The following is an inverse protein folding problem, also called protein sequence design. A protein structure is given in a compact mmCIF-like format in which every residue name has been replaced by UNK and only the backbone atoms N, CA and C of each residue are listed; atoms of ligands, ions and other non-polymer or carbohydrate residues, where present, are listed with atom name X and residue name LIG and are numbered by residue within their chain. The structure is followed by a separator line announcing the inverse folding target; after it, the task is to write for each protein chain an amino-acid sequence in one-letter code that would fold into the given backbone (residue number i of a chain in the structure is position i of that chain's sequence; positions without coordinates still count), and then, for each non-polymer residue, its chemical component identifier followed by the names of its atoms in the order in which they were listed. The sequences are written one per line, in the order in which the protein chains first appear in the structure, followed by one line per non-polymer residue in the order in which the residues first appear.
data_IF_149541768625
#
_entry.id   IF_149541768625
#
_cell.length_a   1.000
_cell.length_b   1.000
_cell.length_c   1.000
_cell.angle_alpha   90.00
_cell.angle_beta   90.00
_cell.angle_gamma   90.00
#
_symmetry.space_group_name_H-M   'P 1'
#
loop_
_entity.id
_entity.type
_entity.pdbx_description
1 polymer ?
#
# COMPACT_ATOMS: atom_id res chain seq x y z
N UNK A 1 21.20 -30.74 -44.78
CA UNK A 1 20.30 -30.32 -46.21
C UNK A 1 19.73 -29.09 -45.98
N UNK A 2 20.59 -27.98 -46.18
CA UNK A 2 19.88 -26.28 -45.94
C UNK A 2 19.25 -26.45 -47.41
N UNK A 3 17.62 -25.76 -46.72
CA UNK A 3 16.93 -25.36 -48.10
C UNK A 3 16.76 -23.67 -48.04
N UNK A 4 17.20 -23.15 -48.70
CA UNK A 4 17.10 -21.54 -49.24
C UNK A 4 15.95 -21.58 -49.58
N UNK A 5 15.87 -20.03 -49.76
CA UNK A 5 15.09 -18.99 -50.66
C UNK A 5 13.35 -19.05 -50.49
N UNK A 6 12.64 -17.54 -50.51
CA UNK A 6 13.67 -16.52 -51.93
C UNK A 6 12.52 -15.11 -50.58
N UNK A 7 13.15 -14.03 -51.24
CA UNK A 7 12.60 -12.82 -50.62
C UNK A 7 11.99 -12.14 -52.22
N UNK A 8 10.99 -11.87 -51.90
CA UNK A 8 10.25 -11.09 -52.78
C UNK A 8 10.22 -9.86 -52.43
N UNK A 9 11.19 -8.38 -53.14
CA UNK A 9 11.14 -7.14 -53.46
C UNK A 9 10.33 -6.63 -54.38
N UNK A 10 9.46 -5.80 -53.97
CA UNK A 10 8.61 -5.13 -54.58
C UNK A 10 8.63 -4.11 -54.78
N UNK A 11 9.49 -3.36 -55.82
CA UNK A 11 9.69 -1.60 -55.82
C UNK A 11 8.57 -1.38 -57.00
N UNK A 12 8.38 0.29 -56.69
CA UNK A 12 7.74 1.25 -57.10
C UNK A 12 6.07 1.83 -56.28
N UNK A 13 6.47 3.24 -56.39
CA UNK A 13 7.19 4.73 -57.64
C UNK A 13 7.65 6.02 -56.33
N UNK A 14 8.19 6.30 -57.06
CA UNK A 14 8.56 8.00 -57.02
C UNK A 14 7.47 8.61 -57.50
N UNK A 15 6.52 9.84 -57.21
CA UNK A 15 6.13 10.97 -57.44
C UNK A 15 7.21 12.21 -56.82
N UNK A 16 7.35 13.05 -57.74
CA UNK A 16 8.06 14.69 -57.58
C UNK A 16 7.26 15.57 -57.98
N UNK A 17 6.83 16.19 -56.62
CA UNK A 17 5.50 17.53 -57.28
C UNK A 17 6.05 18.58 -55.97
N UNK A 18 6.39 19.63 -55.95
CA UNK A 18 5.99 20.86 -55.29
C UNK A 18 6.74 21.51 -54.18
N UNK A 19 7.57 22.63 -54.34
CA UNK A 19 7.83 23.66 -53.19
C UNK A 19 6.76 24.66 -53.30
N UNK A 20 6.47 24.48 -51.98
CA UNK A 20 6.11 25.72 -51.65
C UNK A 20 6.20 26.23 -50.07
N UNK A 21 7.38 27.30 -49.68
CA UNK A 21 7.40 27.76 -48.45
C UNK A 21 6.79 28.73 -47.59
N UNK A 22 5.21 27.93 -46.91
CA UNK A 22 5.06 28.66 -46.24
C UNK A 22 5.70 28.70 -44.75
N UNK A 23 5.96 30.04 -44.25
CA UNK A 23 6.56 30.01 -42.97
C UNK A 23 5.45 30.08 -41.88
N UNK A 24 5.38 28.73 -41.30
CA UNK A 24 3.95 28.75 -40.06
C UNK A 24 5.00 28.40 -38.80
N UNK A 25 4.70 29.27 -37.74
CA UNK A 25 4.78 29.43 -36.40
C UNK A 25 4.48 28.35 -36.20
N UNK A 26 5.59 27.04 -36.12
CA UNK A 26 4.58 25.79 -34.89
C UNK A 26 5.27 26.09 -34.11
N UNK A 27 4.16 26.85 -32.56
CA UNK A 27 5.04 26.47 -31.23
C UNK A 27 5.64 25.06 -31.03
N UNK A 28 6.44 25.10 -30.30
CA UNK A 28 7.11 24.06 -29.57
C UNK A 28 6.02 23.06 -28.51
N UNK A 29 4.98 22.45 -28.93
CA UNK A 29 4.36 21.22 -28.41
C UNK A 29 5.07 20.89 -28.32
N UNK A 30 6.15 20.60 -26.84
CA UNK A 30 6.51 19.30 -26.46
C UNK A 30 5.22 18.19 -26.31
N UNK A 31 5.00 17.69 -27.33
CA UNK A 31 3.95 16.49 -27.02
C UNK A 31 4.91 15.47 -26.23
N UNK A 32 4.80 15.79 -24.89
CA UNK A 32 5.06 14.57 -23.88
C UNK A 32 4.02 13.38 -24.12
N UNK A 33 4.87 12.14 -25.01
CA UNK A 33 4.18 11.08 -24.77
C UNK A 33 3.99 10.67 -23.40
N UNK A 34 3.01 9.74 -23.09
CA UNK A 34 2.45 9.52 -21.64
C UNK A 34 4.01 8.70 -20.87
N UNK A 35 4.28 10.11 -20.05
CA UNK A 35 5.37 9.34 -19.18
C UNK A 35 4.69 7.97 -18.54
N UNK A 36 5.23 7.25 -18.81
CA UNK A 36 4.97 5.91 -17.89
C UNK A 36 5.14 6.42 -16.81
N UNK A 37 4.02 6.62 -16.33
CA UNK A 37 3.35 6.97 -14.90
C UNK A 37 3.85 5.66 -14.29
N UNK A 38 4.84 5.42 -12.87
CA UNK A 38 4.56 4.22 -12.40
C UNK A 38 3.48 4.00 -12.10
N UNK A 39 2.99 2.67 -13.07
CA UNK A 39 2.15 1.59 -12.24
C UNK A 39 2.19 1.12 -11.22
N UNK A 40 1.38 1.12 -10.18
CA UNK A 40 1.46 0.70 -9.08
C UNK A 40 0.37 0.00 -8.06
N UNK A 41 0.63 -0.92 -8.29
CA UNK A 41 -0.36 -1.97 -7.53
C UNK A 41 -0.37 -1.81 -5.66
N UNK A 42 -0.93 -2.21 -5.06
CA UNK A 42 -1.27 -2.33 -3.63
C UNK A 42 -1.81 -3.21 -2.57
N UNK A 43 -1.68 -3.80 -1.66
CA UNK A 43 -2.55 -4.29 -1.29
C UNK A 43 -2.36 -4.35 0.29
N UNK A 44 -3.60 -5.12 1.23
CA UNK A 44 -3.37 -5.53 2.22
C UNK A 44 -3.07 -6.38 3.00
N UNK A 45 -2.20 -7.18 3.47
CA UNK A 45 -2.22 -8.73 3.76
C UNK A 45 -3.18 -8.96 5.31
N UNK A 46 -4.06 -9.33 5.09
CA UNK A 46 -5.12 -10.62 6.28
C UNK A 46 -5.18 -11.59 6.73
N UNK A 47 -4.86 -11.71 7.98
CA UNK A 47 -4.98 -13.32 8.54
C UNK A 47 -6.62 -13.46 8.59
N UNK A 48 -6.92 -15.08 8.46
CA UNK A 48 -7.93 -15.53 8.45
C UNK A 48 -9.28 -15.25 9.02
N UNK A 49 -8.72 -14.41 10.71
CA UNK A 49 -9.90 -13.80 11.05
C UNK A 49 -10.05 -12.18 10.72
N UNK A 50 -9.07 -11.51 9.46
CA UNK A 50 -9.10 -10.15 9.38
C UNK A 50 -8.03 -9.10 9.49
N UNK A 51 -7.44 -9.69 10.74
CA UNK A 51 -6.48 -9.09 11.30
C UNK A 51 -5.11 -8.53 10.29
N UNK A 52 -5.13 -7.11 10.28
CA UNK A 52 -3.98 -6.74 9.30
C UNK A 52 -2.63 -6.85 9.53
N UNK A 53 -1.35 -7.47 9.18
CA UNK A 53 0.05 -8.12 9.64
C UNK A 53 0.48 -7.21 8.59
N UNK A 54 0.48 -7.28 7.39
CA UNK A 54 1.56 -6.33 6.46
C UNK A 54 1.40 -5.36 5.57
N UNK A 55 1.80 -4.21 4.91
CA UNK A 55 1.21 -4.15 3.87
C UNK A 55 2.01 -4.37 2.70
N UNK A 56 1.51 -4.50 1.36
CA UNK A 56 2.88 -4.40 0.10
C UNK A 56 2.05 -3.75 -0.66
N UNK A 57 3.42 -3.19 -1.73
CA UNK A 57 3.17 -2.07 -2.88
C UNK A 57 4.16 -2.88 -3.94
N UNK A 58 3.22 -2.96 -5.04
CA UNK A 58 4.19 -3.13 -6.42
C UNK A 58 4.45 -2.13 -7.16
N UNK A 59 5.49 -1.73 -7.46
CA UNK A 59 5.92 -0.62 -8.36
C UNK A 59 6.76 -0.85 -9.74
N UNK A 60 6.07 -0.87 -10.78
CA UNK A 60 6.55 -1.02 -11.99
C UNK A 60 7.10 -0.08 -12.79
N UNK A 61 8.65 0.37 -12.74
CA UNK A 61 9.37 1.08 -13.34
C UNK A 61 10.66 0.26 -13.70
N UNK A 62 11.14 1.04 -15.17
CA UNK A 62 12.05 0.75 -16.34
C UNK A 62 12.38 -0.72 -16.49
N UNK A 63 11.21 -1.70 -16.99
CA UNK A 63 10.36 -2.41 -17.62
C UNK A 63 10.80 -3.80 -16.21
N UNK A 64 10.83 -3.22 -14.67
CA UNK A 64 10.60 -4.64 -13.71
C UNK A 64 9.90 -4.62 -12.76
N UNK A 65 9.35 -4.88 -11.79
CA UNK A 65 8.71 -4.86 -10.91
C UNK A 65 9.49 -4.31 -9.34
N UNK A 66 9.22 -3.64 -8.53
CA UNK A 66 9.72 -3.33 -7.47
C UNK A 66 8.89 -3.71 -6.14
N UNK A 67 8.73 -4.98 -5.42
CA UNK A 67 8.01 -5.46 -4.33
C UNK A 67 8.61 -4.70 -3.21
N UNK A 68 7.26 -3.91 -2.39
CA UNK A 68 7.73 -3.72 -0.90
C UNK A 68 6.44 -4.26 -0.31
N UNK A 69 6.91 -5.22 0.94
CA UNK A 69 6.42 -5.56 1.90
C UNK A 69 6.67 -5.62 3.48
N UNK A 70 5.92 -4.88 4.28
CA UNK A 70 6.26 -4.26 5.36
C UNK A 70 4.95 -4.84 6.43
N UNK A 71 5.48 -4.73 7.93
CA UNK A 71 4.15 -5.17 8.55
C UNK A 71 3.94 -4.03 9.26
N UNK A 72 2.39 -4.34 9.46
CA UNK A 72 1.78 -3.18 9.76
C UNK A 72 1.89 -3.23 11.62
N UNK A 73 2.49 -3.66 12.22
CA UNK A 73 3.19 -3.19 13.49
C UNK A 73 3.71 -4.62 14.28
N UNK A 74 3.95 -4.52 15.52
CA UNK A 74 4.45 -5.94 15.89
C UNK A 74 4.11 -6.94 16.30
N UNK A 75 4.36 -8.05 17.20
CA UNK A 75 3.53 -9.16 17.60
C UNK A 75 2.41 -10.03 16.81
N UNK A 76 2.65 -9.29 15.57
CA UNK A 76 1.41 -9.98 15.02
C UNK A 76 1.84 -11.36 13.93
N UNK A 77 3.07 -11.42 13.56
CA UNK A 77 3.88 -12.53 13.36
C UNK A 77 5.10 -13.15 14.30
N UNK A 78 5.58 -14.48 14.06
CA UNK A 78 6.29 -15.12 14.90
C UNK A 78 7.65 -14.57 14.03
N UNK A 79 8.41 -14.03 15.00
CA UNK A 79 10.10 -14.12 14.61
C UNK A 79 10.87 -15.50 13.61
N UNK A 80 11.27 -15.04 12.55
CA UNK A 80 12.04 -15.59 11.61
C UNK A 80 11.10 -15.56 10.01
N UNK A 81 11.68 -16.44 9.14
CA UNK A 81 11.94 -16.49 7.90
C UNK A 81 9.82 -17.11 7.45
N UNK A 82 9.36 -16.19 6.77
CA UNK A 82 8.19 -16.36 6.28
C UNK A 82 7.98 -16.09 4.76
N UNK A 83 7.73 -17.42 4.28
CA UNK A 83 8.06 -17.87 2.77
C UNK A 83 6.79 -16.40 2.28
N UNK A 84 7.08 -16.18 0.79
CA UNK A 84 6.07 -14.88 0.31
C UNK A 84 5.71 -15.04 -1.56
N UNK A 85 4.77 -15.08 -1.70
CA UNK A 85 4.34 -15.65 -3.23
C UNK A 85 3.19 -15.01 -3.47
N UNK A 86 3.41 -14.22 -4.93
CA UNK A 86 2.12 -14.49 -5.39
C UNK A 86 1.23 -15.56 -6.10
N UNK A 87 0.14 -15.55 -5.85
CA UNK A 87 -0.66 -16.70 -6.27
C UNK A 87 -2.05 -16.45 -7.32
N UNK A 88 -2.49 -17.10 -8.51
CA UNK A 88 -2.73 -17.21 -9.57
C UNK A 88 -4.38 -16.85 -9.41
N UNK A 89 -4.97 -16.33 -8.31
CA UNK A 89 -6.43 -15.27 -8.40
C UNK A 89 -6.35 -14.80 -7.27
N UNK A 90 -6.54 -13.35 -7.86
CA UNK A 90 -6.95 -12.15 -6.81
C UNK A 90 -8.69 -12.75 -5.39
N UNK A 91 -8.14 -13.55 -5.32
CA UNK A 91 -9.50 -14.17 -3.64
C UNK A 91 -8.56 -14.57 -2.89
N UNK A 92 -9.14 -14.21 -2.10
CA UNK A 92 -8.35 -14.65 -0.13
C UNK A 92 -9.39 -14.96 0.84
N UNK A 93 -10.09 -15.85 0.57
CA UNK A 93 -11.63 -16.10 1.23
C UNK A 93 -10.78 -17.08 2.65
N UNK A 94 -10.83 -16.80 3.98
CA UNK A 94 -10.75 -17.90 4.83
C UNK A 94 -10.51 -18.61 5.14
N UNK A 95 -11.93 -19.43 4.58
CA UNK A 95 -12.00 -20.47 4.58
C UNK A 95 -10.99 -21.83 3.79
N UNK A 96 -11.13 -22.24 4.32
CA UNK A 96 -9.77 -23.58 3.58
C UNK A 96 -8.25 -22.99 3.09
N UNK A 97 -7.88 -22.25 4.36
CA UNK A 97 -6.82 -21.35 4.61
C UNK A 97 -5.85 -20.63 3.27
N UNK A 98 -7.44 -20.16 2.76
CA UNK A 98 -6.95 -19.03 1.60
C UNK A 98 -6.28 -20.16 0.08
N UNK A 99 -6.94 -21.15 0.48
CA UNK A 99 -6.95 -21.99 -1.10
C UNK A 99 -7.87 -21.40 -1.96
N UNK A 100 -8.37 -20.40 -2.10
CA UNK A 100 -9.17 -19.83 -3.51
C UNK A 100 -8.31 -19.36 -4.10
N UNK A 101 -7.15 -18.56 -3.43
CA UNK A 101 -6.13 -17.59 -4.29
C UNK A 101 -5.54 -18.62 -4.92
N UNK A 102 -5.77 -20.01 -5.29
CA UNK A 102 -4.58 -20.77 -6.19
C UNK A 102 -3.82 -20.95 -5.69
N UNK A 103 -3.08 -21.73 -6.68
CA UNK A 103 -1.41 -22.06 -6.95
C UNK A 103 -0.70 -20.55 -7.00
N UNK A 104 1.02 -20.81 -6.85
CA UNK A 104 1.52 -19.48 -7.58
C UNK A 104 1.93 -19.05 -8.63
N UNK A 105 1.60 -18.09 -8.35
CA UNK A 105 1.30 -17.64 -9.92
C UNK A 105 2.30 -17.81 -11.17
N UNK A 106 2.13 -17.84 -12.09
CA UNK A 106 3.12 -18.46 -13.64
C UNK A 106 2.91 -17.38 -14.26
N UNK A 107 3.64 -16.37 -15.02
CA UNK A 107 3.62 -15.52 -16.36
C UNK A 107 2.97 -16.56 -17.52
N UNK A 108 2.42 -16.36 -18.22
CA UNK A 108 1.77 -16.97 -19.47
C UNK A 108 2.98 -17.53 -20.21
N UNK A 109 2.73 -18.78 -20.51
CA UNK A 109 4.02 -20.12 -20.37
C UNK A 109 5.19 -20.52 -19.94
N UNK A 110 4.75 -19.68 -19.04
CA UNK A 110 5.65 -20.21 -17.65
C UNK A 110 5.64 -21.67 -16.68
N UNK A 111 6.24 -22.57 -16.59
CA UNK A 111 6.00 -23.87 -15.82
C UNK A 111 7.09 -23.98 -15.01
N UNK A 112 8.26 -23.82 -15.14
CA UNK A 112 10.01 -23.64 -14.29
C UNK A 112 9.39 -23.26 -13.23
N UNK A 113 9.81 -23.75 -11.92
CA UNK A 113 10.27 -23.36 -10.65
C UNK A 113 11.42 -22.71 -10.73
N UNK A 114 12.12 -21.67 -9.84
CA UNK A 114 10.72 -20.75 -8.89
C UNK A 114 9.87 -20.26 -9.70
N UNK A 115 8.48 -20.48 -9.64
CA UNK A 115 7.20 -19.87 -9.50
C UNK A 115 7.99 -18.13 -10.20
N UNK A 116 7.19 -17.76 -11.34
CA UNK A 116 7.06 -16.54 -11.34
C UNK A 116 6.74 -15.35 -10.59
N UNK A 117 5.84 -15.81 -9.72
CA UNK A 117 5.45 -15.25 -8.17
C UNK A 117 6.04 -15.59 -7.26
N UNK A 118 7.37 -16.29 -7.29
CA UNK A 118 8.08 -16.64 -6.36
C UNK A 118 8.77 -15.37 -5.55
N UNK A 119 9.16 -14.94 -4.37
CA UNK A 119 9.30 -13.95 -3.60
C UNK A 119 10.50 -14.30 -2.69
N UNK A 120 11.35 -13.67 -2.31
CA UNK A 120 12.35 -13.77 -1.45
C UNK A 120 11.35 -13.74 -0.13
N UNK A 121 11.98 -14.54 0.76
CA UNK A 121 11.40 -14.61 1.80
C UNK A 121 11.25 -13.07 2.56
N UNK A 122 9.94 -12.96 3.55
CA UNK A 122 9.99 -11.59 4.92
C UNK A 122 10.78 -12.02 6.13
N UNK A 123 11.80 -11.47 6.40
CA UNK A 123 12.52 -11.60 7.54
C UNK A 123 11.81 -11.16 8.34
N UNK A 124 10.95 -11.36 9.70
CA UNK A 124 10.17 -11.05 11.12
C UNK A 124 11.66 -10.72 11.80
N UNK A 125 11.73 -9.81 12.72
CA UNK A 125 12.89 -9.56 13.32
C UNK A 125 11.94 -10.07 14.85
N UNK A 126 12.78 -10.15 15.81
CA UNK A 126 12.09 -10.45 16.97
C UNK A 126 11.22 -9.72 17.78
N UNK A 127 10.73 -8.65 17.81
CA UNK A 127 9.81 -7.71 17.87
C UNK A 127 8.79 -8.26 17.05
N UNK A 128 8.60 -9.09 16.00
CA UNK A 128 7.24 -9.13 15.24
C UNK A 128 7.29 -8.05 13.80
N UNK A 129 8.06 -7.44 13.88
CA UNK A 129 8.52 -6.32 12.37
C UNK A 129 9.06 -6.83 11.81
N UNK A 130 9.08 -6.77 10.36
CA UNK A 130 9.75 -7.35 9.16
C UNK A 130 9.40 -6.61 8.17
N UNK A 131 10.59 -5.98 7.15
CA UNK A 131 10.37 -5.25 6.27
C UNK A 131 11.34 -6.34 4.69
N UNK A 132 10.41 -6.24 4.00
CA UNK A 132 11.00 -6.85 2.77
C UNK A 132 11.11 -5.86 1.42
N UNK A 133 11.99 -5.35 1.15
CA UNK A 133 12.39 -4.96 -0.68
C UNK A 133 13.27 -5.78 -1.89
N UNK A 134 12.56 -6.34 -2.59
CA UNK A 134 12.52 -6.75 -3.93
C UNK A 134 12.21 -6.41 -5.04
N UNK A 135 13.48 -6.88 -6.35
CA UNK A 135 12.58 -6.93 -7.65
C UNK A 135 12.71 -7.68 -8.34
N UNK A 136 11.86 -7.99 -9.46
CA UNK A 136 11.43 -9.10 -10.09
C UNK A 136 11.44 -8.53 -11.95
N UNK A 137 12.05 -9.57 -12.36
CA UNK A 137 11.86 -9.00 -13.85
C UNK A 137 10.23 -10.16 -14.42
N UNK A 138 10.19 -11.23 -13.50
CA UNK A 138 9.12 -11.79 -13.96
C UNK A 138 7.63 -12.27 -14.45
N UNK A 139 7.25 -10.81 -14.13
CA UNK A 139 5.96 -10.81 -14.27
C UNK A 139 5.46 -9.23 -14.75
N UNK A 140 4.42 -8.77 -14.77
CA UNK A 140 4.07 -7.20 -15.34
C UNK A 140 3.05 -7.05 -14.37
N UNK A 141 2.35 -6.00 -14.32
CA UNK A 141 1.17 -5.01 -14.06
C UNK A 141 0.06 -5.69 -14.62
N UNK A 142 0.12 -6.18 -15.69
CA UNK A 142 -1.11 -6.23 -16.62
C UNK A 142 -1.50 -7.85 -16.73
N UNK A 143 -0.14 -8.58 -16.30
CA UNK A 143 -0.61 -9.85 -15.79
C UNK A 143 -1.09 -10.43 -14.43
N UNK A 144 -0.39 -9.43 -13.35
CA UNK A 144 -1.56 -9.47 -12.03
C UNK A 144 -2.74 -8.36 -11.89
N UNK A 145 -3.13 -7.59 -13.01
CA UNK A 145 -4.24 -7.34 -12.90
C UNK A 145 -5.15 -7.75 -14.55
N UNK A 146 -5.26 -8.96 -14.65
CA UNK A 146 -6.05 -9.71 -15.41
C UNK A 146 -7.76 -10.44 -14.87
N UNK A 147 -8.02 -10.63 -15.92
CA UNK A 147 -9.26 -11.13 -15.37
C UNK A 147 -9.31 -11.89 -13.86
N UNK A 148 -8.90 -12.63 -13.52
CA UNK A 148 -8.68 -13.46 -12.67
C UNK A 148 -7.96 -13.00 -11.44
N UNK A 149 -7.20 -11.83 -11.90
CA UNK A 149 -6.46 -10.61 -10.87
C UNK A 149 -5.11 -11.90 -10.41
N UNK A 150 -4.58 -11.41 -9.34
CA UNK A 150 -3.86 -12.03 -8.49
C UNK A 150 -3.81 -11.85 -6.80
N UNK A 151 -3.44 -12.31 -6.47
CA UNK A 151 -2.97 -12.18 -4.33
C UNK A 151 -1.80 -12.61 -4.07
N UNK A 152 -1.44 -11.72 -3.24
CA UNK A 152 0.13 -11.97 -2.60
C UNK A 152 -0.45 -12.77 -1.30
N UNK A 153 0.18 -13.84 -0.84
CA UNK A 153 0.09 -14.89 0.69
C UNK A 153 1.57 -14.87 1.63
N UNK A 154 1.66 -14.57 2.43
CA UNK A 154 2.45 -14.74 3.16
C UNK A 154 2.46 -16.29 4.03
N UNK A 155 3.01 -17.30 4.42
CA UNK A 155 3.69 -18.32 4.80
C UNK A 155 4.12 -18.21 6.28
N UNK A 156 3.83 -19.21 7.00
CA UNK A 156 4.30 -19.52 8.24
C UNK A 156 5.62 -19.51 8.41
N UNK A 157 6.17 -20.60 7.51
CA UNK A 157 7.24 -21.45 7.61
C UNK A 157 8.03 -20.36 6.09
N UNK A 158 9.08 -20.91 6.18
CA UNK A 158 10.36 -19.86 4.95
C UNK A 158 10.30 -20.90 3.94
N UNK A 159 10.44 -20.43 2.80
CA UNK A 159 10.91 -20.31 1.43
C UNK A 159 12.36 -20.51 1.36
N UNK A 160 12.96 -21.50 1.61
CA UNK A 160 14.36 -22.06 1.23
C UNK A 160 14.85 -23.40 1.72
N UNK A 161 15.67 -23.54 0.98
CA UNK A 161 16.08 -25.07 0.80
C UNK A 161 17.03 -25.86 2.17
N UNK A 162 16.06 -26.22 2.60
CA UNK A 162 16.29 -27.06 3.95
C UNK A 162 15.30 -26.85 5.17
N UNK A 163 14.41 -25.95 4.78
CA UNK A 163 12.90 -25.53 5.39
C UNK A 163 12.20 -26.76 5.50
N UNK A 164 12.02 -27.19 6.66
CA UNK A 164 10.93 -28.57 6.32
C UNK A 164 9.73 -28.54 7.27
N UNK A 165 9.51 -27.10 7.76
CA UNK A 165 8.48 -26.99 8.43
C UNK A 165 7.20 -25.82 7.78
N UNK A 166 5.94 -25.58 7.54
CA UNK A 166 5.14 -24.63 7.61
C UNK A 166 5.39 -23.52 6.17
N UNK A 167 5.84 -24.20 5.63
CA UNK A 167 6.39 -23.72 3.86
C UNK A 167 4.80 -23.48 3.09
N UNK A 168 3.86 -24.80 3.24
CA UNK A 168 2.96 -24.47 2.61
C UNK A 168 1.63 -23.97 3.57
N UNK A 169 2.13 -23.28 4.71
CA UNK A 169 0.68 -22.88 5.39
C UNK A 169 0.76 -21.66 5.20
N UNK A 170 -0.46 -21.17 4.93
CA UNK A 170 -0.65 -19.48 4.72
C UNK A 170 -1.25 -19.22 5.86
N UNK A 171 -1.15 -17.96 5.96
CA UNK A 171 -0.92 -17.09 7.73
C UNK A 171 -1.94 -15.60 6.56
N UNK A 172 -1.49 -15.11 5.75
CA UNK A 172 -1.75 -13.86 5.29
C UNK A 172 -2.32 -13.95 3.81
N UNK A 173 -3.22 -12.96 3.41
CA UNK A 173 -3.75 -12.87 2.17
C UNK A 173 -3.69 -11.78 2.35
N UNK A 174 -3.48 -11.16 0.79
CA UNK A 174 -3.95 -9.44 0.48
C UNK A 174 -4.30 -9.71 -1.26
N UNK A 175 -5.37 -9.40 -1.59
CA UNK A 175 -6.19 -9.36 -3.03
C UNK A 175 -5.08 -8.44 -3.65
N UNK A 176 -4.20 -8.14 -4.67
CA UNK A 176 -3.48 -7.21 -5.20
C UNK A 176 -4.98 -6.41 -5.67
N UNK A 177 -4.80 -4.89 -6.01
CA UNK A 177 -5.45 -3.98 -6.97
C UNK A 177 -4.23 -3.13 -7.21
N UNK A 178 -4.70 -2.47 -8.17
CA UNK A 178 -4.03 -0.84 -8.86
C UNK A 178 -4.47 0.27 -7.49
N UNK A 179 -3.67 0.98 -7.34
CA UNK A 179 -4.08 2.15 -6.31
C UNK A 179 -5.11 3.26 -7.05
N UNK A 180 -6.17 2.63 -6.03
CA UNK A 180 -7.08 3.92 -6.75
C UNK A 180 -6.52 4.96 -5.89
N UNK A 181 -6.32 5.86 -7.04
CA UNK A 181 -6.18 7.26 -6.52
C UNK A 181 -7.66 8.09 -6.07
N UNK A 182 -8.00 7.38 -5.00
CA UNK A 182 -9.35 8.19 -4.71
C UNK A 182 -8.62 9.12 -3.83
N UNK A 183 -8.56 10.14 -4.50
CA UNK A 183 -8.79 11.20 -3.45
C UNK A 183 -10.42 11.04 -3.17
N UNK A 184 -10.59 10.23 -1.91
CA UNK A 184 -11.94 10.65 -1.50
C UNK A 184 -12.08 12.26 -0.35
N UNK A 185 -12.09 13.29 -1.24
CA UNK A 185 -12.47 14.33 -0.44
C UNK A 185 -14.12 13.96 -0.08
N UNK A 186 -14.23 13.45 0.99
CA UNK A 186 -15.60 13.45 1.61
C UNK A 186 -15.86 14.97 2.05
N UNK A 187 -16.27 15.65 0.70
CA UNK A 187 -16.73 16.86 0.71
C UNK A 187 -18.81 16.47 1.65
N UNK A 188 -18.10 16.47 2.91
CA UNK A 188 -19.80 16.33 3.58
C UNK A 188 -20.32 17.56 3.50
N UNK A 189 -21.75 18.02 2.96
CA UNK A 189 -22.42 19.00 2.50
C UNK A 189 -23.46 18.90 3.54
N UNK A 190 -22.90 19.25 4.78
CA UNK A 190 -23.70 19.60 5.87
C UNK A 190 -24.36 20.82 5.44
N UNK A 191 -26.06 20.68 4.92
CA UNK A 191 -27.15 21.09 4.69
C UNK A 191 -27.60 21.58 6.44
N UNK A 192 -27.38 23.16 6.60
CA UNK A 192 -27.78 23.26 7.98
C UNK A 192 -29.30 24.03 7.35
N UNK A 193 -30.32 23.57 7.81
CA UNK A 193 -31.79 24.09 7.37
C UNK A 193 -32.10 25.12 8.43
N UNK A 194 -31.60 26.46 8.29
CA UNK A 194 -32.41 27.51 9.02
C UNK A 194 -33.80 27.61 9.15
N UNK A 195 -34.57 26.76 10.38
CA UNK A 195 -35.99 27.33 10.11
C UNK A 195 -36.31 29.21 10.85
N UNK A 196 -36.12 29.86 9.97
CA UNK A 196 -36.87 30.76 10.13
C UNK A 196 -38.47 31.10 10.82
N UNK A 197 -38.49 31.07 12.48
CA UNK A 197 -39.84 30.86 13.33
C UNK A 197 -40.24 32.71 13.04
N UNK A 198 -41.46 32.98 12.51
CA UNK A 198 -41.63 34.16 12.44
C UNK A 198 -42.21 34.31 13.98
N UNK A 199 -41.88 35.23 14.78
CA UNK A 199 -42.32 35.73 15.99
C UNK A 199 -43.43 37.09 16.03
N UNK A 200 -44.55 36.61 16.49
CA UNK A 200 -45.49 37.38 16.57
C UNK A 200 -45.44 38.56 16.98
N UNK A 201 -46.33 39.91 16.31
CA UNK A 201 -45.87 41.14 17.01
C UNK A 201 -46.54 41.80 17.83
N UNK A 202 -45.68 42.23 18.75
CA UNK A 202 -45.52 42.51 20.14
C UNK A 202 -47.23 43.71 20.47
N UNK A 203 -47.43 43.93 21.43
CA UNK A 203 -48.83 44.59 21.88
C UNK A 203 -48.12 46.20 22.39
N UNK A 204 -49.07 47.40 22.03
CA UNK A 204 -49.13 48.33 22.35
C UNK A 204 -48.16 48.54 24.01
N UNK A 205 -47.05 49.20 23.78
CA UNK A 205 -46.60 49.48 25.08
C UNK A 205 -47.26 50.41 25.91
N UNK A 206 -47.46 50.37 26.92
CA UNK A 206 -47.64 51.32 28.48
C UNK A 206 -46.52 51.97 28.99
N UNK A 207 -46.49 53.30 28.74
CA UNK A 207 -45.60 54.27 29.24
C UNK A 207 -45.62 54.03 30.63
N UNK A 208 -44.35 54.35 31.47
CA UNK A 208 -44.30 54.39 33.27
C UNK A 208 -42.60 55.10 33.12
N UNK A 209 -42.73 56.53 33.35
CA UNK A 209 -41.26 56.91 33.67
C UNK A 209 -41.03 56.52 35.14
N UNK A 210 -39.30 55.84 35.13
CA UNK A 210 -39.18 56.15 36.52
C UNK A 210 -37.48 56.36 36.31
N UNK A 211 -36.90 57.10 37.06
CA UNK A 211 -35.42 58.05 37.32
C UNK A 211 -34.24 57.31 36.98
N UNK A 212 -33.01 57.46 36.90
CA UNK A 212 -31.73 56.85 37.54
C UNK A 212 -31.22 56.68 38.25
N UNK A 213 -29.97 55.60 38.75
CA UNK A 213 -29.49 55.54 39.47
C UNK A 213 -27.94 54.90 39.11
N UNK A 214 -26.97 55.49 39.40
CA UNK A 214 -25.86 55.79 39.14
C UNK A 214 -24.97 54.07 39.61
N UNK A 215 -23.59 53.63 38.68
CA UNK A 215 -23.13 52.51 38.12
C UNK A 215 -22.25 52.19 39.76
N UNK A 216 -22.71 50.86 39.98
CA UNK A 216 -21.59 50.04 40.43
C UNK A 216 -20.76 48.77 39.44
N UNK A 217 -19.50 49.74 39.49
CA UNK A 217 -18.65 48.33 39.48
C UNK A 217 -18.28 47.36 39.87
N UNK A 218 -18.31 45.64 39.19
CA UNK A 218 -18.38 44.71 40.42
C UNK A 218 -17.25 43.87 39.18
N UNK A 219 -15.71 44.15 39.55
CA UNK A 219 -15.31 43.14 38.47
C UNK A 219 -14.88 41.69 39.12
N UNK A 220 -15.20 41.17 38.34
CA UNK A 220 -15.43 39.68 38.38
C UNK A 220 -13.81 38.88 38.12
N UNK A 221 -13.08 38.14 39.03
CA UNK A 221 -11.99 37.51 38.60
C UNK A 221 -11.98 36.25 37.83
N UNK A 222 -11.40 35.73 36.80
CA UNK A 222 -11.78 34.25 36.48
C UNK A 222 -11.55 33.53 37.24
N UNK A 223 -11.70 32.12 37.38
CA UNK A 223 -11.10 30.97 38.51
C UNK A 223 -10.13 30.30 37.82
N UNK A 224 -8.81 30.09 39.23
CA UNK A 224 -8.21 29.47 38.76
C UNK A 224 -8.29 27.76 38.40
N UNK A 225 -7.73 27.62 37.70
CA UNK A 225 -7.79 26.40 37.26
C UNK A 225 -6.17 25.34 37.58
N UNK A 226 -6.17 24.39 38.52
CA UNK A 226 -5.11 23.41 39.34
C UNK A 226 -5.04 22.06 38.19
N UNK A 227 -4.16 22.16 37.93
CA UNK A 227 -3.31 20.90 37.41
C UNK A 227 -2.99 20.11 38.09
N UNK A 228 -3.42 18.81 38.17
CA UNK A 228 -2.68 17.63 38.92
C UNK A 228 -1.41 16.95 38.55
N UNK A 229 -0.08 16.99 38.23
CA UNK A 229 0.84 16.24 37.46
C UNK A 229 0.82 15.08 38.39
N UNK A 230 0.48 13.74 37.78
CA UNK A 230 0.73 12.47 38.74
C UNK A 230 2.16 11.98 37.94
N UNK A 231 3.12 12.26 38.59
CA UNK A 231 4.76 11.61 38.23
C UNK A 231 4.64 10.18 38.43
N UNK A 232 5.26 9.38 37.39
CA UNK A 232 5.37 8.03 37.27
C UNK A 232 7.02 7.49 37.86
N UNK A 233 7.19 7.15 38.59
CA UNK A 233 8.46 6.70 39.01
C UNK A 233 8.64 5.62 37.97
N UNK A 234 9.66 5.21 37.30
CA UNK A 234 10.18 4.08 35.77
C UNK A 234 11.29 3.53 37.10
N UNK A 235 11.65 2.27 37.82
CA UNK A 235 12.67 1.86 38.25
C UNK A 235 13.11 0.79 37.00
N UNK A 236 14.59 1.39 36.75
CA UNK A 236 15.18 0.79 35.98
C UNK A 236 15.94 -0.22 36.92
N UNK A 237 15.72 -1.93 36.31
CA UNK A 237 16.61 -2.58 36.92
C UNK A 237 17.52 -3.37 35.73
N UNK A 238 18.78 -3.07 36.12
CA UNK A 238 20.23 -3.48 35.26
C UNK A 238 20.08 -5.35 34.74
N UNK A 239 20.24 -5.33 33.54
CA UNK A 239 20.31 -6.66 33.02
C UNK A 239 22.00 -6.87 32.92
N UNK A 240 21.69 -7.84 33.58
CA UNK A 240 24.07 -8.64 33.29
C UNK A 240 24.16 -8.62 32.05
N UNK A 241 25.44 -8.35 31.74
CA UNK A 241 26.09 -8.48 30.05
C UNK A 241 26.78 -9.90 29.97
N UNK A 242 26.44 -10.13 28.69
CA UNK A 242 26.86 -11.66 28.10
C UNK A 242 28.12 -11.98 28.39
N UNK A 243 28.83 -12.92 28.59
CA UNK A 243 29.87 -13.12 28.83
C UNK A 243 30.16 -13.78 27.32
N UNK A 244 30.99 -13.35 26.25
CA UNK A 244 31.14 -13.87 24.94
C UNK A 244 32.41 -14.99 25.44
N UNK A 245 32.15 -16.43 24.80
CA UNK A 245 32.73 -17.79 25.17
C UNK A 245 33.34 -18.00 23.44
N UNK A 246 34.33 -17.55 23.44
CA UNK A 246 34.69 -17.88 22.17
C UNK A 246 35.19 -19.67 21.80
N UNK A 247 34.10 -20.58 20.89
CA UNK A 247 34.83 -21.69 20.71
C UNK A 247 36.12 -22.12 20.16
N UNK A 248 36.60 -23.30 20.57
CA UNK A 248 37.89 -23.69 20.12
C UNK A 248 38.30 -23.94 18.92
N UNK A 249 39.33 -24.23 18.33
CA UNK A 249 39.69 -23.94 17.06
C UNK A 249 39.53 -24.96 16.23
N UNK A 250 39.35 -25.56 15.32
CA UNK A 250 39.04 -27.34 14.77
C UNK A 250 40.84 -27.73 14.67
N UNK A 251 41.13 -28.86 15.37
CA UNK A 251 42.08 -29.40 14.78
C UNK A 251 42.15 -30.12 13.63
N UNK A 252 43.11 -29.95 13.06
CA UNK A 252 43.18 -30.02 11.43
C UNK A 252 43.28 -31.47 10.90
#
# INVERSE_FOLDING_TARGET
MNRHVTVAIAALAVVAGGCANESSDTGSTTTSGPESGAQKLTTQLKTADGTAVANATIDFTDGYATVTVETTGTGALSPGFHGLHLHSFGRCEPSGDFSSAGEHFQAPGQTSMPASGDLPPLLVRSDGAGRLVATSDAFTEEQLTGPDGSSIILHEGADMPGATEGADTRIACGVISPVSTSTSVSTSTSTSVVTTTAVAPPPPATVTETSPVAPTTTTVSPPTETSTVTETTVTTTAVPSPTSELPPAPNG
#
